data_IF_630944658917
#
_entry.id   IF_630944658917
#
_cell.length_a   1.000
_cell.length_b   1.000
_cell.length_c   1.000
_cell.angle_alpha   90.00
_cell.angle_beta   90.00
_cell.angle_gamma   90.00
#
_symmetry.space_group_name_H-M   'P 1'
#
loop_
_entity.id
_entity.type
_entity.pdbx_description
1 polymer ?
#
# COMPACT_ATOMS: atom_id res chain seq x y z
N UNK A 1 6.76 -8.91 13.56
CA UNK A 1 5.02 -9.10 12.74
C UNK A 1 4.79 -7.95 11.83
N UNK A 2 4.63 -8.66 10.79
CA UNK A 2 4.38 -7.57 9.75
C UNK A 2 3.24 -6.91 9.58
N UNK A 3 3.30 -5.80 9.69
CA UNK A 3 2.15 -4.68 9.15
C UNK A 3 2.49 -3.51 7.98
N UNK A 4 0.88 -2.90 7.65
CA UNK A 4 0.78 -1.93 6.66
C UNK A 4 0.82 -0.80 7.24
N UNK A 5 1.57 0.03 7.15
CA UNK A 5 1.61 1.62 7.78
C UNK A 5 1.43 2.47 6.54
N UNK A 6 0.50 3.68 6.33
CA UNK A 6 0.06 4.52 5.27
C UNK A 6 0.84 5.48 5.85
N UNK A 7 1.42 5.48 4.26
CA UNK A 7 3.01 6.75 4.31
C UNK A 7 2.05 8.26 4.62
N UNK A 8 0.76 8.56 4.63
CA UNK A 8 0.52 9.74 4.84
C UNK A 8 -0.52 10.09 6.36
N UNK A 9 -1.82 9.06 6.05
CA UNK A 9 -2.83 8.85 7.51
C UNK A 9 -2.25 8.14 8.42
N UNK A 10 -0.79 7.47 8.33
CA UNK A 10 -0.52 7.21 9.46
C UNK A 10 -0.71 5.39 9.82
N UNK A 11 -2.33 5.29 9.55
CA UNK A 11 -3.50 4.19 9.50
C UNK A 11 -2.47 3.03 9.37
N UNK A 12 -2.59 1.92 10.49
CA UNK A 12 -2.13 0.55 10.48
C UNK A 12 -2.96 -0.49 10.50
N UNK A 13 -2.69 -1.74 9.72
CA UNK A 13 -2.86 -2.63 9.56
C UNK A 13 -2.55 -4.00 9.74
N UNK A 14 -2.54 -4.61 10.97
CA UNK A 14 -1.94 -6.03 11.32
C UNK A 14 -2.60 -7.29 10.83
N UNK A 15 -3.52 -7.08 10.13
CA UNK A 15 -4.54 -8.31 10.08
C UNK A 15 -3.63 -9.03 9.03
N UNK A 16 -3.50 -10.61 8.49
CA UNK A 16 -2.98 -11.04 7.68
C UNK A 16 -3.78 -11.00 6.26
N UNK A 17 -4.59 -11.13 6.38
CA UNK A 17 -5.47 -10.81 5.12
C UNK A 17 -5.51 -9.58 4.23
N UNK A 18 -5.33 -8.24 5.25
CA UNK A 18 -5.26 -7.30 4.43
C UNK A 18 -3.36 -7.30 4.63
N UNK A 19 -2.41 -7.45 4.77
CA UNK A 19 -0.72 -7.78 4.39
C UNK A 19 -0.71 -8.47 3.21
N UNK A 20 -1.74 -9.89 3.32
CA UNK A 20 -1.85 -10.40 2.01
C UNK A 20 -2.50 -10.17 1.00
N UNK A 21 -3.21 -9.28 0.98
CA UNK A 21 -4.04 -8.52 -0.66
C UNK A 21 -3.12 -7.67 -0.27
N UNK A 22 -2.94 -6.39 -0.11
CA UNK A 22 -1.91 -5.22 -0.63
C UNK A 22 -0.69 -5.74 -1.20
N UNK A 23 0.38 -7.67 -0.86
CA UNK A 23 1.10 -8.21 -1.34
C UNK A 23 0.67 -8.54 -2.54
N UNK A 24 -0.14 -9.09 -3.14
CA UNK A 24 -1.04 -9.32 -4.25
C UNK A 24 -1.04 -8.62 -5.12
N UNK A 25 -1.59 -7.34 -4.41
CA UNK A 25 -1.86 -6.30 -5.41
C UNK A 25 -0.61 -5.46 -6.03
N UNK A 26 0.66 -5.60 -5.36
CA UNK A 26 1.71 -5.05 -5.48
C UNK A 26 2.13 -4.93 -6.62
N UNK A 27 2.25 -5.94 -7.69
CA UNK A 27 2.76 -5.98 -9.11
C UNK A 27 1.43 -4.79 -9.80
N UNK A 28 0.66 -5.50 -9.82
CA UNK A 28 -0.67 -4.47 -10.63
C UNK A 28 -0.70 -3.16 -10.35
N UNK A 29 -0.66 -2.43 -9.19
CA UNK A 29 -0.07 -1.50 -8.15
C UNK A 29 1.07 -0.40 -8.68
N UNK A 30 2.20 -1.19 -9.25
CA UNK A 30 3.50 -0.82 -9.71
C UNK A 30 3.25 -0.48 -10.95
N UNK A 31 2.82 -1.31 -11.69
CA UNK A 31 2.46 -1.24 -12.92
C UNK A 31 1.38 -0.34 -13.81
N UNK A 32 0.55 0.01 -13.08
CA UNK A 32 -0.91 1.18 -12.88
C UNK A 32 0.35 2.55 -12.73
N UNK A 33 1.30 2.45 -11.74
CA UNK A 33 2.17 3.88 -11.29
C UNK A 33 2.65 4.15 -12.31
N UNK A 34 3.24 3.26 -12.95
CA UNK A 34 4.70 3.05 -14.27
C UNK A 34 4.08 3.55 -15.27
N UNK A 35 2.64 3.59 -15.63
CA UNK A 35 1.96 4.26 -16.61
C UNK A 35 1.89 5.65 -16.73
N UNK A 36 1.55 6.12 -15.59
CA UNK A 36 1.40 7.51 -15.05
C UNK A 36 2.70 7.81 -14.86
N UNK A 37 3.91 7.34 -14.97
CA UNK A 37 5.17 8.31 -14.82
C UNK A 37 4.89 8.65 -13.33
N UNK A 38 4.49 7.68 -12.34
CA UNK A 38 4.48 8.11 -10.63
C UNK A 38 5.66 6.69 -10.59
N UNK A 39 6.39 6.90 -9.25
CA UNK A 39 7.41 5.73 -8.83
C UNK A 39 6.60 5.71 -7.43
N UNK A 40 5.79 4.88 -7.04
CA UNK A 40 5.21 4.04 -5.71
C UNK A 40 6.32 4.04 -4.48
N UNK A 41 6.02 4.63 -3.06
CA UNK A 41 6.05 4.37 -1.84
C UNK A 41 6.24 3.29 -1.35
N UNK A 42 4.96 2.81 -1.59
CA UNK A 42 4.46 2.00 -1.01
C UNK A 42 3.87 0.42 -1.99
N UNK A 43 3.61 -0.60 -1.27
CA UNK A 43 2.90 -1.55 -1.77
C UNK A 43 1.82 -1.77 -2.76
N UNK A 44 0.98 -0.55 -2.12
CA UNK A 44 -0.63 -0.59 -2.34
C UNK A 44 -1.16 0.87 -2.01
N UNK A 45 -2.14 1.26 -2.69
CA UNK A 45 -2.98 2.60 -2.33
C UNK A 45 -3.62 2.34 -0.57
N UNK A 46 -3.23 3.62 -0.22
CA UNK A 46 -4.49 3.39 1.01
C UNK A 46 -6.08 3.06 0.91
N UNK A 47 -6.64 2.50 1.61
CA UNK A 47 -8.25 1.82 1.52
C UNK A 47 -8.91 2.82 1.82
N UNK A 48 -8.60 4.07 2.51
CA UNK A 48 -9.45 4.96 2.98
C UNK A 48 -9.49 5.93 1.73
N UNK A 49 -10.30 6.12 0.89
CA UNK A 49 -10.35 6.82 -0.47
C UNK A 49 -10.31 8.29 -0.43
N UNK A 50 -10.45 8.99 0.94
CA UNK A 50 -9.69 10.40 0.77
C UNK A 50 -8.38 10.46 0.87
N UNK A 51 -7.93 9.24 1.23
CA UNK A 51 -6.44 9.12 1.66
C UNK A 51 -5.55 8.94 0.04
N UNK A 52 -4.71 10.33 -0.30
CA UNK A 52 -3.12 9.85 -1.06
C UNK A 52 -2.49 9.39 -0.94
N UNK A 53 -2.33 8.20 0.16
CA UNK A 53 -1.50 8.18 0.75
C UNK A 53 -0.83 6.63 0.12
N UNK A 54 0.17 5.51 0.99
CA UNK A 54 0.03 4.38 0.03
C UNK A 54 0.91 3.41 1.17
N UNK A 55 0.54 2.10 1.49
CA UNK A 55 0.75 1.25 2.67
C UNK A 55 2.03 0.79 2.14
N UNK A 56 2.91 0.79 3.46
CA UNK A 56 4.69 0.94 3.67
C UNK A 56 4.60 -0.88 4.26
N UNK A 57 4.94 -1.76 3.51
CA UNK A 57 5.27 -2.87 4.74
C UNK A 57 6.50 -2.80 5.77
N UNK A 58 6.01 -3.05 6.59
CA UNK A 58 7.29 -2.82 7.69
C UNK A 58 7.07 -3.92 8.68
N UNK A 59 8.03 -4.46 9.25
CA UNK A 59 8.20 -6.11 9.81
C UNK A 59 7.89 -5.92 11.55
#
# INVERSE_FOLDING_TARGET
>A
MEKLTCSVCKAVYTEEADIKLAKDMKQDYEKMCKEDNFIPKGIAPCPNVMCEGELILTA
#
